data_IF_231414678269
#
_entry.id   IF_231414678269
#
_cell.length_a   1.000
_cell.length_b   1.000
_cell.length_c   1.000
_cell.angle_alpha   90.00
_cell.angle_beta   90.00
_cell.angle_gamma   90.00
#
_symmetry.space_group_name_H-M   'P 1'
#
loop_
_entity.id
_entity.type
_entity.pdbx_description
1 polymer ?
#
# COMPACT_ATOMS: atom_id res chain seq x y z
N UNK A 1 0.05 1.28 20.88
CA UNK A 1 -0.35 1.77 19.49
C UNK A 1 -0.45 0.49 19.09
N UNK A 2 0.85 -0.19 18.61
CA UNK A 2 1.26 -1.46 17.87
C UNK A 2 1.71 -2.52 18.37
N UNK A 3 0.37 -3.94 18.61
CA UNK A 3 0.44 -5.19 18.97
C UNK A 3 1.98 -6.10 18.52
N UNK A 4 2.26 -6.78 19.33
CA UNK A 4 3.72 -7.72 19.05
C UNK A 4 2.82 -8.48 17.85
N UNK A 5 4.10 -8.28 16.72
CA UNK A 5 3.36 -8.74 15.88
C UNK A 5 3.16 -7.93 14.64
N UNK A 6 2.86 -6.58 14.80
CA UNK A 6 2.90 -5.46 14.03
C UNK A 6 4.18 -5.45 13.21
N UNK A 7 3.58 -5.25 11.54
CA UNK A 7 4.68 -4.83 10.78
C UNK A 7 4.90 -3.39 11.25
N UNK A 8 6.13 -2.45 11.21
CA UNK A 8 6.00 -1.25 11.57
C UNK A 8 7.43 -0.70 10.85
N UNK A 9 7.58 0.79 10.74
CA UNK A 9 8.84 0.85 10.17
C UNK A 9 9.34 2.07 11.27
N UNK A 10 10.43 2.13 12.06
CA UNK A 10 11.08 2.51 13.04
C UNK A 10 12.21 3.48 12.52
N UNK A 11 12.40 4.90 12.88
CA UNK A 11 13.36 6.01 12.78
C UNK A 11 14.95 5.74 13.45
N UNK A 12 15.81 5.16 12.64
CA UNK A 12 17.19 4.98 13.27
C UNK A 12 17.97 6.07 12.82
N UNK A 13 17.72 7.09 13.13
CA UNK A 13 18.94 8.67 12.53
C UNK A 13 19.05 8.43 11.67
N UNK A 14 20.51 8.11 11.06
CA UNK A 14 21.30 8.52 9.81
C UNK A 14 21.04 7.11 8.81
N UNK A 15 20.48 6.20 9.66
CA UNK A 15 19.62 5.10 8.73
C UNK A 15 18.30 4.95 8.37
N UNK A 16 18.10 6.53 8.47
CA UNK A 16 16.40 6.49 8.06
C UNK A 16 15.38 5.44 8.54
N UNK A 17 14.57 4.99 8.14
CA UNK A 17 13.75 4.40 8.15
C UNK A 17 13.62 3.04 8.18
N UNK A 18 13.67 1.87 9.11
CA UNK A 18 13.89 1.03 9.29
C UNK A 18 12.52 -0.27 9.19
N UNK A 19 12.09 -1.12 8.53
CA UNK A 19 10.76 -1.86 8.52
C UNK A 19 11.75 -3.16 9.30
N UNK A 20 10.61 -3.42 9.98
CA UNK A 20 10.47 -4.38 11.31
C UNK A 20 9.30 -4.96 11.88
N UNK A 21 9.32 -5.57 12.42
CA UNK A 21 8.25 -6.19 13.59
C UNK A 21 8.53 -5.64 14.63
N UNK A 22 7.40 -4.98 15.31
CA UNK A 22 6.88 -5.35 17.11
C UNK A 22 7.12 -6.86 17.79
N UNK A 23 8.84 -6.73 18.54
CA UNK A 23 8.33 -8.11 18.65
C UNK A 23 8.14 -8.22 20.67
N UNK A 24 8.48 -6.98 21.30
CA UNK A 24 8.11 -6.53 23.14
C UNK A 24 7.91 -5.44 22.95
N UNK A 25 6.86 -5.23 24.06
CA UNK A 25 6.79 -4.04 24.61
C UNK A 25 6.81 -3.45 25.75
N UNK A 26 7.36 -1.99 26.36
CA UNK A 26 7.89 -1.65 27.39
C UNK A 26 9.21 -2.41 27.61
N UNK A 27 9.80 -2.46 26.32
CA UNK A 27 11.49 -3.09 26.50
C UNK A 27 12.38 -2.02 27.57
N UNK A 28 13.48 -3.36 28.08
CA UNK A 28 14.50 -2.48 28.51
C UNK A 28 15.18 -3.78 28.32
N UNK A 29 16.46 -2.62 28.28
CA UNK A 29 18.00 -3.49 27.66
C UNK A 29 18.42 -4.16 29.39
N UNK A 30 19.01 -5.43 29.06
CA UNK A 30 19.19 -5.59 30.34
C UNK A 30 20.82 -5.03 30.74
N UNK A 31 21.33 -4.40 30.27
CA UNK A 31 22.72 -3.93 30.12
C UNK A 31 22.28 -2.38 31.11
N UNK A 32 21.23 -2.21 30.71
CA UNK A 32 20.51 -0.42 31.33
C UNK A 32 20.57 -0.08 33.03
N UNK A 33 20.70 0.72 32.92
CA UNK A 33 20.84 0.86 34.48
C UNK A 33 19.33 0.69 35.05
N UNK A 34 19.40 0.61 36.71
CA UNK A 34 17.85 0.25 36.86
C UNK A 34 16.51 1.12 37.23
N UNK A 35 17.23 2.33 36.81
CA UNK A 35 16.68 3.58 37.12
C UNK A 35 16.21 4.31 35.80
N UNK A 36 16.89 3.70 34.48
CA UNK A 36 16.68 4.47 32.98
C UNK A 36 14.76 3.64 32.84
N UNK A 37 13.96 4.45 32.27
CA UNK A 37 12.92 4.15 31.58
C UNK A 37 13.01 2.99 30.94
N UNK A 38 11.31 2.16 30.65
CA UNK A 38 11.39 0.93 29.39
C UNK A 38 11.02 2.04 28.31
N UNK A 39 11.16 1.03 27.30
CA UNK A 39 10.96 1.87 25.91
C UNK A 39 9.72 1.19 25.52
N UNK A 40 8.41 2.05 24.67
CA UNK A 40 7.47 1.53 24.26
C UNK A 40 7.66 0.12 23.05
N UNK A 41 8.53 0.19 22.81
CA UNK A 41 9.06 -1.11 21.33
C UNK A 41 10.10 -1.39 21.57
N UNK A 42 10.33 -2.83 20.92
CA UNK A 42 11.44 -3.29 20.79
C UNK A 42 11.16 -4.07 19.43
N UNK A 43 11.41 -3.58 18.61
CA UNK A 43 11.51 -3.95 16.82
C UNK A 43 12.54 -4.52 16.11
N UNK A 44 12.09 -5.80 15.39
CA UNK A 44 13.26 -6.64 14.84
C UNK A 44 13.36 -6.52 13.59
N UNK A 45 14.32 -5.91 13.07
CA UNK A 45 14.41 -5.32 11.95
C UNK A 45 14.27 -6.74 10.59
N UNK A 46 14.09 -6.25 9.71
CA UNK A 46 13.52 -7.73 8.63
C UNK A 46 15.01 -7.48 7.60
N UNK A 47 15.54 -6.43 7.48
CA UNK A 47 16.60 -6.19 6.91
C UNK A 47 18.00 -6.02 7.16
N UNK A 48 18.64 -6.37 8.29
CA UNK A 48 19.49 -6.26 8.76
C UNK A 48 20.41 -7.48 9.85
N UNK A 49 20.98 -7.84 8.89
CA UNK A 49 22.01 -9.10 9.78
C UNK A 49 22.48 -8.68 10.99
N UNK A 50 22.06 -8.83 12.38
CA UNK A 50 23.25 -8.78 13.52
C UNK A 50 24.46 -9.09 13.91
N UNK A 51 25.34 -8.57 14.12
CA UNK A 51 26.70 -9.53 14.31
C UNK A 51 26.58 -11.25 14.55
N UNK A 52 27.29 -11.87 14.00
CA UNK A 52 27.26 -13.20 13.95
C UNK A 52 25.92 -13.75 13.40
N UNK A 53 25.00 -12.70 12.38
CA UNK A 53 23.90 -13.73 11.69
C UNK A 53 22.80 -13.56 12.41
N UNK A 54 22.64 -12.95 13.71
CA UNK A 54 21.32 -13.13 14.24
C UNK A 54 20.63 -11.90 13.49
N UNK A 55 19.17 -11.79 14.17
CA UNK A 55 18.68 -10.91 13.73
C UNK A 55 18.51 -9.81 14.20
N UNK A 56 18.71 -8.75 13.93
CA UNK A 56 18.90 -7.09 14.79
C UNK A 56 17.57 -6.54 15.16
N UNK A 57 17.83 -6.19 15.69
CA UNK A 57 16.41 -5.51 17.28
C UNK A 57 17.00 -4.27 17.34
N UNK A 58 16.15 -3.52 17.33
CA UNK A 58 16.29 -1.76 17.54
C UNK A 58 15.15 -1.70 18.83
N UNK A 59 15.33 -0.17 19.28
CA UNK A 59 14.16 -0.06 20.29
C UNK A 59 13.43 1.46 20.02
N UNK A 60 12.40 1.54 19.68
CA UNK A 60 11.49 2.57 19.52
C UNK A 60 11.45 3.35 21.12
N UNK A 61 12.11 4.38 21.12
CA UNK A 61 12.38 5.43 22.54
C UNK A 61 10.75 6.15 23.01
N UNK A 62 9.58 6.17 21.58
CA UNK A 62 9.10 6.91 22.28
C UNK A 62 7.21 6.32 21.05
N UNK A 63 6.28 6.53 21.41
CA UNK A 63 5.67 6.19 20.70
C UNK A 63 4.59 6.87 20.04
N UNK A 64 5.39 7.59 18.84
CA UNK A 64 5.19 8.86 18.50
C UNK A 64 5.39 8.62 16.60
N UNK A 65 4.58 8.86 15.66
CA UNK A 65 4.86 8.84 14.22
C UNK A 65 6.04 9.06 13.48
N UNK A 66 6.96 10.33 14.26
CA UNK A 66 8.38 10.64 14.31
C UNK A 66 9.27 9.26 14.75
N UNK A 67 9.23 8.42 15.25
CA UNK A 67 9.72 7.52 15.80
C UNK A 67 9.06 5.85 15.09
N UNK A 68 8.46 5.75 15.47
CA UNK A 68 7.56 4.26 15.14
C UNK A 68 6.22 4.77 14.41
N UNK A 69 6.13 4.25 13.00
CA UNK A 69 5.14 4.00 12.80
C UNK A 69 4.53 2.88 11.70
N UNK A 70 3.37 2.56 11.02
CA UNK A 70 2.27 1.56 10.72
C UNK A 70 3.51 1.48 9.51
N UNK A 71 4.13 0.39 9.15
CA UNK A 71 4.84 -0.29 7.96
C UNK A 71 3.72 -0.92 6.73
N UNK A 72 3.97 0.13 5.59
CA UNK A 72 2.86 -0.51 4.63
C UNK A 72 3.51 -1.23 3.39
N UNK A 73 2.98 -1.99 2.56
CA UNK A 73 3.17 -2.85 1.76
C UNK A 73 4.10 -2.59 0.71
N UNK A 74 3.51 -1.62 0.08
CA UNK A 74 3.44 -1.02 -1.08
C UNK A 74 4.79 0.54 -0.93
N UNK A 75 5.75 0.30 -1.85
CA UNK A 75 5.94 1.83 -2.35
C UNK A 75 6.00 3.13 -3.13
N UNK A 76 6.56 4.04 -3.13
CA UNK A 76 6.24 4.96 -3.84
C UNK A 76 6.46 4.73 -5.39
N UNK A 77 5.95 4.94 -6.24
CA UNK A 77 5.85 4.30 -8.06
C UNK A 77 5.61 3.15 -7.90
N UNK A 78 5.41 2.36 -7.06
CA UNK A 78 4.78 0.81 -7.02
C UNK A 78 3.57 0.60 -7.80
N UNK A 79 3.56 -0.34 -8.75
CA UNK A 79 2.33 -0.45 -9.65
C UNK A 79 1.47 -1.53 -9.39
N UNK A 80 -0.44 -1.21 -8.91
CA UNK A 80 -0.82 -2.16 -7.71
C UNK A 80 -2.06 -2.19 -8.81
N UNK A 81 -3.30 -2.70 -7.91
CA UNK A 81 -4.73 -2.86 -8.29
C UNK A 81 -5.02 -2.74 -7.20
N UNK A 82 -5.98 -1.19 -7.14
CA UNK A 82 -6.85 -1.19 -6.22
C UNK A 82 -8.53 -1.46 -6.69
N UNK A 83 -8.96 -1.23 -5.30
CA UNK A 83 -10.61 -1.29 -5.63
C UNK A 83 -11.23 -0.37 -5.80
N UNK A 84 -12.48 0.11 -6.44
CA UNK A 84 -12.83 1.29 -7.04
C UNK A 84 -14.77 0.98 -6.35
N UNK A 85 -14.89 -0.28 -6.50
CA UNK A 85 -16.42 -0.60 -6.39
C UNK A 85 -16.35 -2.19 -5.95
N UNK A 86 -17.37 -2.46 -5.65
CA UNK A 86 -17.48 -3.74 -4.99
C UNK A 86 -16.70 -4.88 -5.20
N UNK A 87 -16.60 -4.74 -6.87
CA UNK A 87 -16.07 -6.08 -7.58
C UNK A 87 -15.28 -5.39 -8.57
N UNK A 88 -15.19 -4.16 -8.64
CA UNK A 88 -14.17 -3.43 -9.36
C UNK A 88 -12.75 -2.83 -9.01
N UNK A 89 -12.02 -3.64 -9.97
CA UNK A 89 -9.93 -3.35 -9.40
C UNK A 89 -9.55 -2.80 -10.84
N UNK A 90 -8.75 -1.59 -10.13
CA UNK A 90 -8.57 -0.64 -11.36
C UNK A 90 -6.67 -0.87 -11.34
N UNK A 91 -5.96 -0.63 -12.32
CA UNK A 91 -4.60 -0.95 -12.15
C UNK A 91 -4.06 0.73 -12.11
N UNK A 92 -3.23 0.55 -10.87
CA UNK A 92 -2.91 2.46 -10.21
C UNK A 92 -1.54 2.25 -9.72
N UNK A 93 -0.78 3.27 -9.85
CA UNK A 93 0.23 3.91 -9.03
C UNK A 93 0.27 4.84 -7.49
N UNK A 94 0.94 3.94 -7.01
CA UNK A 94 1.06 4.55 -5.61
C UNK A 94 2.17 5.90 -5.69
N UNK A 95 1.36 7.13 -5.26
CA UNK A 95 1.97 8.31 -5.45
C UNK A 95 2.24 9.07 -4.58
N UNK A 96 1.65 8.79 -3.20
CA UNK A 96 1.20 9.13 -1.76
C UNK A 96 1.69 7.65 -0.91
N UNK A 97 2.13 7.81 0.19
CA UNK A 97 2.20 7.02 1.46
C UNK A 97 1.82 8.55 2.73
N UNK A 98 1.33 7.24 3.82
CA UNK A 98 1.09 8.03 4.67
C UNK A 98 -0.19 9.48 4.48
N UNK A 99 -1.17 8.84 3.59
CA UNK A 99 -1.48 10.81 3.20
C UNK A 99 -2.80 11.03 4.05
N UNK A 100 -2.99 12.47 4.04
CA UNK A 100 -3.91 12.65 5.27
C UNK A 100 -4.18 14.28 4.27
N UNK A 101 -5.35 14.28 4.06
CA UNK A 101 -6.57 15.40 3.82
C UNK A 101 -6.14 16.36 4.95
N UNK A 102 -6.51 17.69 5.10
CA UNK A 102 -6.45 19.07 5.57
C UNK A 102 -7.47 18.60 6.82
N UNK A 103 -8.75 18.14 6.59
CA UNK A 103 -9.38 18.35 7.53
C UNK A 103 -9.55 17.34 8.24
N UNK A 104 -8.98 16.03 8.46
CA UNK A 104 -8.89 14.70 9.10
C UNK A 104 -8.42 15.04 10.29
N UNK A 105 -8.79 14.32 11.31
CA UNK A 105 -8.55 14.30 12.51
C UNK A 105 -7.02 14.08 13.08
N UNK A 106 -6.27 14.53 14.01
CA UNK A 106 -4.92 14.28 14.24
C UNK A 106 -4.25 12.87 14.23
N UNK A 107 -3.35 12.26 13.86
CA UNK A 107 -2.94 11.00 13.51
C UNK A 107 -3.92 9.95 13.03
N UNK A 108 -4.52 10.13 11.91
CA UNK A 108 -5.43 9.71 11.36
C UNK A 108 -4.87 9.95 9.39
N UNK A 109 -4.33 9.03 9.25
CA UNK A 109 -3.92 8.64 7.74
C UNK A 109 -3.98 7.34 6.52
N UNK A 110 -4.72 7.43 5.67
CA UNK A 110 -4.53 6.59 4.48
C UNK A 110 -3.16 5.91 4.81
N UNK A 111 -3.14 4.98 4.25
CA UNK A 111 -2.03 4.07 3.65
C UNK A 111 -1.07 4.90 2.35
N UNK A 112 -2.09 5.04 1.52
CA UNK A 112 -1.99 5.19 0.19
C UNK A 112 -2.55 6.34 0.06
N UNK A 113 -2.12 7.53 -1.46
CA UNK A 113 -2.74 7.84 -2.52
C UNK A 113 -2.33 7.17 -3.58
N UNK A 114 -2.77 6.80 -4.99
CA UNK A 114 -3.07 6.17 -5.79
C UNK A 114 -3.65 6.95 -6.72
N UNK A 115 -2.61 7.26 -7.99
CA UNK A 115 -3.36 7.43 -9.14
C UNK A 115 -3.91 6.17 -10.12
N UNK A 116 -4.86 6.56 -10.21
CA UNK A 116 -5.83 5.54 -11.28
C UNK A 116 -5.36 5.67 -12.73
N UNK A 117 -4.95 4.15 -13.32
CA UNK A 117 -4.18 4.63 -14.96
C UNK A 117 -6.29 4.43 -15.41
N UNK A 118 -6.53 5.61 -16.14
CA UNK A 118 -7.59 5.85 -16.84
C UNK A 118 -8.79 5.94 -16.14
N UNK A 119 -9.98 6.06 -16.44
CA UNK A 119 -11.04 6.78 -16.43
C UNK A 119 -12.02 5.63 -15.09
N UNK A 120 -11.84 6.27 -14.50
CA UNK A 120 -12.86 5.42 -13.14
C UNK A 120 -14.43 4.64 -13.59
N UNK A 121 -14.48 3.18 -13.53
CA UNK A 121 -15.89 3.26 -13.96
C UNK A 121 -16.37 2.86 -13.11
N UNK A 122 -18.17 3.35 -13.67
CA UNK A 122 -19.62 3.81 -12.87
C UNK A 122 -19.48 5.04 -11.79
N UNK A 123 -18.12 5.56 -11.41
CA UNK A 123 -18.21 6.87 -10.69
C UNK A 123 -18.90 8.05 -11.38
N UNK A 124 -20.56 8.35 -11.30
CA UNK A 124 -21.41 8.93 -11.59
C UNK A 124 -21.62 10.38 -10.37
N UNK A 125 -20.69 10.13 -9.22
CA UNK A 125 -20.55 11.53 -8.18
C UNK A 125 -19.57 11.90 -8.36
N UNK A 126 -20.01 13.11 -8.53
CA UNK A 126 -19.06 14.48 -9.00
C UNK A 126 -18.28 14.75 -7.55
N UNK A 127 -18.93 14.47 -6.30
CA UNK A 127 -18.07 14.52 -4.94
C UNK A 127 -16.46 13.79 -5.34
N UNK A 128 -16.05 13.06 -5.75
CA UNK A 128 -15.37 12.24 -5.90
C UNK A 128 -14.24 12.34 -7.26
N UNK A 129 -14.71 13.75 -8.26
CA UNK A 129 -14.44 13.78 -9.41
C UNK A 129 -13.78 14.72 -9.53
N UNK A 130 -13.57 15.45 -8.78
CA UNK A 130 -13.21 16.87 -8.73
C UNK A 130 -11.58 16.72 -9.47
N UNK A 131 -11.15 15.76 -9.48
CA UNK A 131 -9.58 16.06 -10.06
C UNK A 131 -9.30 15.01 -11.36
N UNK A 132 -10.33 14.67 -11.76
CA UNK A 132 -10.73 13.64 -13.07
C UNK A 132 -10.63 14.20 -14.34
N UNK A 133 -10.81 15.43 -14.57
CA UNK A 133 -10.72 16.22 -15.62
C UNK A 133 -9.67 15.94 -16.61
N UNK A 134 -8.56 15.93 -15.93
CA UNK A 134 -7.27 15.77 -16.13
C UNK A 134 -6.74 13.97 -17.19
N UNK A 135 -7.60 12.68 -16.58
CA UNK A 135 -6.98 11.95 -17.21
C UNK A 135 -6.37 11.08 -15.86
N UNK A 136 -6.08 11.70 -14.78
CA UNK A 136 -5.19 11.47 -13.61
C UNK A 136 -6.31 11.17 -12.57
N UNK A 137 -7.14 10.21 -12.20
CA UNK A 137 -7.86 10.27 -10.85
C UNK A 137 -7.35 10.04 -9.85
N UNK A 138 -6.85 11.11 -8.95
CA UNK A 138 -6.12 10.47 -7.50
C UNK A 138 -7.40 10.07 -6.46
N UNK A 139 -6.95 9.07 -6.08
CA UNK A 139 -7.99 8.69 -4.74
C UNK A 139 -7.15 7.69 -3.34
N UNK A 140 -7.79 7.76 -2.69
CA UNK A 140 -6.85 7.45 -1.49
C UNK A 140 -7.60 6.07 -1.00
N UNK A 141 -6.94 4.88 -0.23
CA UNK A 141 -6.98 3.99 -0.07
C UNK A 141 -6.96 3.52 1.48
N UNK A 142 -7.94 3.39 1.93
CA UNK A 142 -8.18 3.34 3.16
C UNK A 142 -7.72 2.07 4.25
N UNK A 143 -7.21 1.07 3.63
CA UNK A 143 -6.49 0.35 4.30
C UNK A 143 -5.60 -0.42 3.56
N UNK A 144 -4.16 -1.13 4.14
CA UNK A 144 -3.22 -1.99 3.44
C UNK A 144 -3.96 -3.33 3.88
N UNK A 145 -4.42 -3.92 2.94
CA UNK A 145 -5.00 -5.02 2.62
C UNK A 145 -5.52 -5.51 1.36
N UNK A 146 -5.38 -6.84 1.07
CA UNK A 146 -5.90 -7.50 0.15
C UNK A 146 -7.23 -6.78 -0.69
N UNK A 147 -8.36 -6.74 0.49
CA UNK A 147 -9.53 -6.13 -0.59
C UNK A 147 -9.65 -4.72 -0.34
N UNK A 148 -8.29 -4.10 -0.16
CA UNK A 148 -8.81 -2.25 -0.93
C UNK A 148 -7.58 -2.75 -2.26
N UNK A 149 -6.30 -2.94 -1.87
CA UNK A 149 -4.88 -2.97 -3.17
C UNK A 149 -3.99 -4.25 -2.93
N UNK A 150 -3.93 -4.63 -3.86
CA UNK A 150 -3.05 -6.07 -4.25
C UNK A 150 -2.37 -5.86 -5.45
N UNK A 151 -0.98 -6.72 -5.04
CA UNK A 151 -0.30 -6.60 -6.06
C UNK A 151 0.05 -6.62 -7.44
N UNK A 152 -0.07 -5.87 -8.10
CA UNK A 152 -0.47 -6.25 -9.60
C UNK A 152 -0.47 -7.30 -10.58
N UNK A 153 -1.68 -7.90 -11.08
CA UNK A 153 -1.37 -9.05 -11.90
C UNK A 153 -1.34 -8.81 -13.20
N UNK A 154 0.05 -9.82 -13.20
CA UNK A 154 1.01 -9.81 -14.37
C UNK A 154 -0.60 -10.95 -15.68
N UNK A 155 -0.66 -11.13 -15.45
CA UNK A 155 -1.75 -11.96 -16.53
C UNK A 155 -3.05 -11.62 -17.17
N UNK A 156 -3.49 -10.31 -16.12
CA UNK A 156 -4.13 -9.26 -16.81
C UNK A 156 -3.32 -8.13 -17.91
N UNK A 157 -2.00 -7.85 -17.27
CA UNK A 157 -1.38 -7.29 -17.71
C UNK A 157 -0.99 -7.67 -19.29
N UNK A 158 -0.64 -9.16 -19.49
CA UNK A 158 -0.36 -9.73 -20.89
C UNK A 158 -1.63 -9.73 -21.55
N UNK A 159 -3.02 -9.86 -20.65
CA UNK A 159 -4.69 -10.32 -21.69
C UNK A 159 -4.33 -8.75 -22.01
N UNK A 160 -4.00 -7.23 -21.29
CA UNK A 160 -4.44 -6.18 -21.89
C UNK A 160 -3.17 -5.67 -22.95
N UNK A 161 -2.16 -5.73 -22.83
CA UNK A 161 -0.94 -5.79 -23.88
C UNK A 161 -1.56 -6.39 -25.24
N UNK A 162 -1.86 -8.31 -25.17
CA UNK A 162 -2.38 -8.89 -26.41
C UNK A 162 -3.67 -8.28 -26.55
N UNK A 163 -4.86 -7.14 -25.86
CA UNK A 163 -6.06 -7.00 -26.56
C UNK A 163 -5.44 -5.31 -27.48
N UNK A 164 -4.40 -4.92 -26.73
CA UNK A 164 -3.49 -3.50 -27.36
C UNK A 164 -3.28 -3.88 -28.60
N UNK A 165 -2.41 -5.44 -28.44
CA UNK A 165 -1.69 -5.23 -30.08
C UNK A 165 -3.00 -6.18 -30.84
N UNK A 166 -3.64 -6.43 -30.44
CA UNK A 166 -4.98 -6.67 -31.50
C UNK A 166 -5.18 -5.40 -32.53
N UNK A 167 -5.94 -4.26 -31.41
CA UNK A 167 -6.29 -3.16 -31.58
C UNK A 167 -5.23 -2.16 -33.00
N UNK A 168 -4.18 -2.18 -32.74
CA UNK A 168 -3.07 -1.38 -33.76
C UNK A 168 -3.07 -2.17 -34.70
N UNK A 169 -3.32 -4.01 -34.63
CA UNK A 169 -3.14 -4.48 -35.73
C UNK A 169 -4.52 -4.52 -36.79
N UNK A 170 -5.65 -3.10 -36.55
CA UNK A 170 -6.78 -3.46 -37.35
C UNK A 170 -8.01 -4.55 -37.22
N UNK A 171 -7.25 -5.35 -35.98
CA UNK A 171 -8.40 -6.29 -36.25
C UNK A 171 -9.71 -6.29 -34.81
N UNK A 172 -9.32 -5.14 -34.01
CA UNK A 172 -10.81 -5.00 -32.90
C UNK A 172 -10.91 -3.13 -33.58
N UNK A 173 -11.55 -2.69 -33.09
CA UNK A 173 -12.70 -1.55 -33.40
C UNK A 173 -12.76 -1.22 -32.00
N UNK A 174 -12.43 0.49 -31.87
CA UNK A 174 -12.02 0.81 -30.50
C UNK A 174 -13.10 0.54 -29.65
N UNK A 175 -14.39 0.43 -29.90
CA UNK A 175 -15.53 0.34 -28.74
C UNK A 175 -14.79 -1.16 -28.61
N UNK A 176 -15.02 -2.48 -29.85
CA UNK A 176 -14.64 -3.91 -28.94
C UNK A 176 -13.52 -4.11 -27.87
N UNK A 177 -12.82 -3.16 -28.11
CA UNK A 177 -11.48 -2.97 -27.29
C UNK A 177 -11.96 -2.57 -25.58
N UNK A 178 -12.67 -1.35 -25.82
CA UNK A 178 -13.65 -1.08 -24.43
C UNK A 178 -13.84 -1.74 -23.73
N UNK A 179 -15.08 -3.14 -24.52
CA UNK A 179 -15.80 -3.95 -23.89
C UNK A 179 -14.84 -5.16 -23.50
N UNK A 180 -13.93 -5.84 -24.24
CA UNK A 180 -13.03 -6.54 -23.96
C UNK A 180 -11.95 -6.49 -22.65
N UNK A 181 -11.80 -5.02 -22.45
CA UNK A 181 -11.02 -4.37 -21.53
C UNK A 181 -11.61 -4.64 -19.88
N UNK A 182 -13.28 -4.37 -19.85
CA UNK A 182 -14.38 -4.26 -19.04
C UNK A 182 -14.07 -5.54 -18.51
N UNK A 183 -14.07 -6.76 -19.51
CA UNK A 183 -14.54 -7.98 -19.27
C UNK A 183 -13.32 -8.61 -18.80
N UNK A 184 -11.89 -7.99 -19.26
CA UNK A 184 -10.48 -8.53 -17.84
C UNK A 184 -10.72 -8.26 -16.83
N UNK A 185 -11.06 -7.21 -16.63
CA UNK A 185 -11.38 -6.36 -15.32
C UNK A 185 -11.96 -7.84 -14.20
N UNK A 186 -13.18 -7.80 -15.08
CA UNK A 186 -14.70 -8.52 -14.17
C UNK A 186 -14.56 -10.26 -13.89
N UNK A 187 -13.26 -10.58 -14.98
CA UNK A 187 -12.51 -12.32 -15.39
C UNK A 187 -11.78 -12.18 -14.19
N UNK A 188 -10.57 -11.21 -13.78
CA UNK A 188 -9.99 -11.31 -12.96
C UNK A 188 -10.32 -11.74 -11.12
N UNK A 189 -11.54 -10.82 -11.14
CA UNK A 189 -12.15 -10.87 -9.73
C UNK A 189 -12.85 -12.36 -9.49
N UNK A 190 -12.74 -12.86 -10.32
CA UNK A 190 -14.20 -14.42 -10.37
C UNK A 190 -12.89 -15.33 -9.72
N UNK A 191 -12.10 -15.43 -10.21
CA UNK A 191 -10.80 -16.51 -10.06
C UNK A 191 -10.33 -16.75 -8.64
N UNK A 192 -10.63 -15.71 -7.72
CA UNK A 192 -10.05 -15.74 -6.42
C UNK A 192 -11.29 -16.32 -5.68
N UNK A 193 -12.64 -17.06 -5.74
CA UNK A 193 -13.37 -17.42 -4.83
C UNK A 193 -13.77 -18.84 -4.94
N UNK A 194 -12.97 -20.07 -5.15
CA UNK A 194 -12.49 -21.19 -5.16
C UNK A 194 -11.33 -21.58 -4.34
N UNK A 195 -11.60 -21.67 -3.22
CA UNK A 195 -11.03 -22.42 -2.21
C UNK A 195 -11.57 -22.48 -0.75
#
# INVERSE_FOLDING_TARGET
>A
RFPVGTPVECFAGDDGWLRGTVCAHQYREPSWAAELPTVPYQVLLDSMPGEAGEPSAIWAPADVEEIVRASFRFELEDVADCRVAQDEWVRCTVVGRYYREKDWEEGTCAPYQVRVDGALPGCRDDSVLSLAASGDALIWIPRDAESYIRAASEERDERLRALVGLAQGGVLGEEALQEKRRGVIHSSACSDTSM
#
